data_IF_065729571457
#
_entry.id   IF_065729571457
#
_cell.length_a   1.000
_cell.length_b   1.000
_cell.length_c   1.000
_cell.angle_alpha   90.00
_cell.angle_beta   90.00
_cell.angle_gamma   90.00
#
_symmetry.space_group_name_H-M   'P 1'
#
loop_
_entity.id
_entity.type
_entity.pdbx_description
1 polymer ?
#
# COMPACT_ATOMS: atom_id res chain seq x y z
N UNK A 1 18.28 0.21 15.57
CA UNK A 1 17.60 1.83 14.98
C UNK A 1 17.75 2.12 16.42
N UNK A 2 17.90 3.58 16.26
CA UNK A 2 17.63 4.53 17.42
C UNK A 2 16.85 5.66 17.67
N UNK A 3 15.71 5.22 17.98
CA UNK A 3 14.40 6.11 17.67
C UNK A 3 14.80 7.69 18.22
N UNK A 4 15.57 8.30 18.68
CA UNK A 4 16.04 9.27 19.12
C UNK A 4 17.59 9.77 18.01
N UNK A 5 17.25 9.54 16.99
CA UNK A 5 18.27 9.85 16.38
C UNK A 5 17.28 10.99 15.72
N UNK A 6 17.98 11.53 14.54
CA UNK A 6 17.57 12.76 14.31
C UNK A 6 17.02 12.39 12.52
N UNK A 7 15.94 13.27 12.16
CA UNK A 7 15.56 13.07 10.90
C UNK A 7 16.71 13.72 9.68
N UNK A 8 18.14 13.80 9.56
CA UNK A 8 19.29 14.11 9.52
C UNK A 8 18.87 14.14 7.43
N UNK A 9 18.51 13.07 6.80
CA UNK A 9 17.85 12.94 5.39
C UNK A 9 17.19 14.03 4.76
N UNK A 10 16.17 15.14 5.85
CA UNK A 10 15.58 16.12 5.67
C UNK A 10 15.95 17.36 5.58
N UNK A 11 17.73 17.18 6.00
CA UNK A 11 17.98 18.65 6.12
C UNK A 11 19.66 18.68 5.38
N UNK A 12 20.03 17.14 5.09
CA UNK A 12 21.53 16.93 4.26
C UNK A 12 21.01 17.00 2.52
N UNK A 13 19.83 17.13 2.01
CA UNK A 13 19.68 17.28 0.49
C UNK A 13 19.12 15.84 -0.20
N UNK A 14 19.13 15.00 1.01
CA UNK A 14 19.27 13.74 -0.13
C UNK A 14 17.46 13.27 0.15
N UNK A 15 16.44 14.02 0.80
CA UNK A 15 15.26 14.40 0.97
C UNK A 15 15.13 14.73 -0.98
N UNK A 16 15.20 14.58 -1.71
CA UNK A 16 15.23 14.00 -3.18
C UNK A 16 13.90 13.36 -4.19
N UNK A 17 14.01 12.24 -3.43
CA UNK A 17 13.02 10.68 -3.92
C UNK A 17 12.33 9.98 -2.96
N UNK A 18 11.43 9.23 -3.35
CA UNK A 18 10.65 8.52 -2.79
C UNK A 18 11.43 6.70 -2.02
N UNK A 19 12.62 6.85 -2.72
CA UNK A 19 13.51 5.51 -2.31
C UNK A 19 14.37 6.11 -1.20
N UNK A 20 14.80 7.22 -1.25
CA UNK A 20 15.11 7.67 0.15
C UNK A 20 14.11 6.86 1.59
N UNK A 21 13.16 7.80 1.00
CA UNK A 21 12.07 7.97 2.58
C UNK A 21 11.67 6.46 2.56
N UNK A 22 11.40 5.79 1.52
CA UNK A 22 11.40 4.25 2.07
C UNK A 22 12.71 3.84 2.68
N UNK A 23 13.38 3.96 2.58
CA UNK A 23 14.49 3.42 3.42
C UNK A 23 14.99 3.80 4.59
N UNK A 24 14.55 5.04 5.00
CA UNK A 24 14.56 5.43 5.83
C UNK A 24 13.22 5.22 7.01
N UNK A 25 11.95 5.31 6.24
CA UNK A 25 11.26 4.78 7.12
C UNK A 25 11.24 3.12 7.33
N UNK A 26 11.88 1.98 6.33
CA UNK A 26 12.23 0.77 6.71
C UNK A 26 13.10 1.11 7.93
N UNK A 27 13.73 1.72 8.03
CA UNK A 27 14.62 1.51 9.74
C UNK A 27 13.78 1.59 10.75
N UNK A 28 12.35 1.56 10.43
CA UNK A 28 11.79 1.67 11.87
C UNK A 28 11.04 -0.20 12.28
N UNK A 29 11.30 -1.00 10.97
CA UNK A 29 10.89 -2.21 11.16
C UNK A 29 11.01 -2.80 12.22
N UNK A 30 12.10 -2.81 12.99
CA UNK A 30 12.57 -3.14 14.22
C UNK A 30 11.49 -3.01 15.69
N UNK A 31 11.22 -1.54 15.01
CA UNK A 31 9.55 -1.34 15.90
C UNK A 31 8.24 -1.86 15.31
N UNK A 32 8.03 -2.57 14.60
CA UNK A 32 6.68 -3.20 14.41
C UNK A 32 5.97 -2.87 13.38
N UNK A 33 6.70 -2.45 12.34
CA UNK A 33 6.37 -1.97 10.89
C UNK A 33 6.39 -2.91 9.87
N UNK A 34 5.76 -3.38 9.51
CA UNK A 34 5.25 -4.20 8.20
C UNK A 34 5.61 -3.84 6.89
N UNK A 35 5.66 -4.47 6.14
CA UNK A 35 6.41 -4.03 4.46
C UNK A 35 5.10 -3.51 4.05
N UNK A 36 3.68 -3.64 4.15
CA UNK A 36 2.68 -2.41 4.03
C UNK A 36 2.58 -1.22 4.81
N UNK A 37 3.31 -0.94 6.24
CA UNK A 37 3.43 0.14 6.34
C UNK A 37 4.57 1.38 6.05
N UNK A 38 5.63 -0.13 5.53
CA UNK A 38 6.64 0.92 5.28
C UNK A 38 6.44 1.32 3.65
N UNK A 39 5.46 0.89 2.82
CA UNK A 39 5.04 1.73 1.51
C UNK A 39 3.80 2.22 1.76
N UNK A 40 3.36 2.63 2.84
CA UNK A 40 2.17 3.80 2.90
C UNK A 40 2.94 4.73 3.74
N UNK A 41 3.65 4.68 4.71
CA UNK A 41 4.34 5.70 5.14
C UNK A 41 6.05 6.11 4.71
N UNK A 42 6.24 5.17 3.72
CA UNK A 42 7.13 5.85 2.57
C UNK A 42 6.81 6.61 1.77
N UNK A 43 5.48 6.81 1.36
CA UNK A 43 4.54 7.67 -0.04
C UNK A 43 4.85 9.33 0.76
N UNK A 44 5.27 9.94 -0.20
CA UNK A 44 5.50 11.09 0.12
C UNK A 44 4.79 11.98 0.43
N UNK A 45 3.26 12.12 0.10
CA UNK A 45 2.36 12.70 0.41
C UNK A 45 1.43 12.84 2.14
N UNK A 46 1.30 11.44 2.32
CA UNK A 46 1.87 10.72 4.40
C UNK A 46 2.47 11.05 4.54
N UNK A 47 3.63 10.76 4.12
CA UNK A 47 4.95 11.87 5.13
C UNK A 47 4.92 13.29 5.34
N UNK A 48 4.20 13.51 4.39
CA UNK A 48 4.03 15.32 4.33
C UNK A 48 3.10 16.09 5.39
N UNK A 49 1.91 14.87 5.53
CA UNK A 49 1.12 14.75 6.29
C UNK A 49 1.29 14.82 7.86
N UNK A 50 2.66 13.88 8.14
CA UNK A 50 3.26 13.36 9.37
C UNK A 50 3.85 14.50 9.77
N UNK A 51 4.54 14.96 8.87
CA UNK A 51 5.75 16.20 8.83
C UNK A 51 4.60 17.39 9.13
N UNK A 52 4.17 17.69 8.70
CA UNK A 52 3.04 19.36 9.28
C UNK A 52 2.30 19.20 10.28
N UNK A 53 2.03 17.90 10.93
CA UNK A 53 1.59 17.44 12.70
C UNK A 53 2.59 18.15 13.57
N UNK A 54 3.94 17.29 13.08
CA UNK A 54 5.11 17.44 14.21
C UNK A 54 5.75 18.35 13.99
N UNK A 55 5.85 19.25 12.61
CA UNK A 55 5.93 21.34 12.76
C UNK A 55 5.34 22.16 13.34
N UNK A 56 4.25 21.63 13.80
CA UNK A 56 3.48 22.58 14.88
C UNK A 56 4.09 22.90 16.27
N UNK A 57 4.87 21.84 16.56
CA UNK A 57 5.68 21.57 17.86
C UNK A 57 7.19 21.33 17.95
N UNK A 58 7.72 20.91 16.63
CA UNK A 58 9.00 21.43 16.89
C UNK A 58 9.61 21.48 15.27
N UNK A 59 10.66 22.04 15.43
CA UNK A 59 11.22 22.89 13.94
C UNK A 59 12.35 21.19 13.85
N UNK A 60 12.49 20.96 11.95
CA UNK A 60 12.72 19.65 11.60
C UNK A 60 13.91 19.74 12.04
N UNK A 61 14.96 20.50 12.88
CA UNK A 61 16.28 19.84 13.19
C UNK A 61 15.95 19.44 14.71
N UNK A 62 14.67 19.41 14.69
CA UNK A 62 14.51 18.72 16.33
C UNK A 62 14.15 17.66 16.19
N UNK A 63 13.57 17.00 14.86
CA UNK A 63 12.46 15.96 14.80
C UNK A 63 13.84 14.81 14.56
N UNK A 64 12.90 13.67 15.26
CA UNK A 64 13.71 12.51 15.75
C UNK A 64 12.57 11.36 14.48
N UNK A 65 13.06 10.12 14.59
CA UNK A 65 12.74 8.90 14.38
C UNK A 65 11.39 8.40 15.52
N UNK A 66 11.26 9.32 16.57
CA UNK A 66 10.47 8.88 17.44
C UNK A 66 9.52 9.97 17.50
N UNK A 67 9.72 10.92 17.01
CA UNK A 67 8.41 11.70 16.64
C UNK A 67 7.52 11.08 15.56
N UNK A 68 8.11 10.82 14.47
CA UNK A 68 7.62 9.85 13.46
C UNK A 68 6.89 9.03 13.56
N UNK A 69 7.48 7.85 14.34
CA UNK A 69 6.98 6.73 14.75
C UNK A 69 5.66 7.09 15.84
N UNK A 70 5.76 8.14 16.47
CA UNK A 70 4.70 8.18 17.29
C UNK A 70 3.29 8.89 16.64
N UNK A 71 3.66 9.80 15.59
CA UNK A 71 2.44 9.71 14.36
C UNK A 71 2.16 8.95 13.57
N UNK A 72 3.01 7.25 13.16
CA UNK A 72 3.00 6.31 12.98
C UNK A 72 1.69 5.61 13.36
N UNK A 73 1.76 5.50 14.90
CA UNK A 73 1.32 4.89 16.12
C UNK A 73 -0.36 5.32 15.59
N UNK A 74 -0.21 6.62 15.71
CA UNK A 74 -1.74 7.30 15.64
C UNK A 74 -2.14 7.36 14.20
N UNK A 75 -1.60 7.40 13.61
CA UNK A 75 -2.24 7.08 11.96
C UNK A 75 -2.55 5.18 11.58
N UNK A 76 -1.57 4.89 12.05
CA UNK A 76 -1.93 2.68 12.68
C UNK A 76 -3.80 3.01 13.36
N UNK A 77 -3.87 3.64 14.23
CA UNK A 77 -5.36 3.51 14.95
C UNK A 77 -6.59 3.89 14.25
N UNK A 78 -5.65 5.08 13.16
CA UNK A 78 -7.27 5.90 12.83
C UNK A 78 -7.99 4.70 11.55
N UNK A 79 -9.32 4.65 11.84
CA UNK A 79 -10.33 3.71 10.75
C UNK A 79 -9.92 3.43 9.56
N UNK A 80 -9.74 5.00 8.62
CA UNK A 80 -9.41 5.21 7.16
C UNK A 80 -7.77 4.44 6.75
N UNK A 81 -6.78 4.35 7.79
CA UNK A 81 -5.98 3.66 8.21
C UNK A 81 -5.99 1.97 7.76
N UNK A 82 -7.13 1.68 8.64
CA UNK A 82 -7.31 0.25 8.44
C UNK A 82 -8.18 -0.25 7.19
N UNK A 83 -9.19 0.63 6.98
CA UNK A 83 -10.02 0.33 5.89
C UNK A 83 -8.79 0.54 4.06
N UNK A 84 -7.68 1.14 4.50
CA UNK A 84 -7.17 1.36 3.35
C UNK A 84 -6.12 0.04 3.14
N UNK A 85 -5.78 -0.24 4.22
CA UNK A 85 -4.76 -1.69 4.28
C UNK A 85 -5.63 -2.84 4.24
N UNK A 86 -6.89 -3.10 4.84
CA UNK A 86 -7.56 -3.89 4.32
C UNK A 86 -7.87 -3.95 3.03
N UNK A 87 -8.14 -3.02 2.33
CA UNK A 87 -8.42 -2.87 1.21
C UNK A 87 -7.52 -3.08 -0.23
N UNK A 88 -6.27 -3.08 0.14
CA UNK A 88 -4.72 -3.27 -0.41
C UNK A 88 -4.25 -4.27 -0.20
N UNK A 89 -4.69 -5.31 0.91
CA UNK A 89 -3.84 -6.71 1.03
C UNK A 89 -4.88 -7.36 0.31
N UNK A 90 -6.42 -7.02 0.47
CA UNK A 90 -7.37 -8.26 -0.61
C UNK A 90 -7.24 -7.88 -1.55
N UNK A 91 -7.11 -6.65 -2.23
CA UNK A 91 -6.78 -6.14 -3.63
C UNK A 91 -5.16 -7.25 -4.17
N UNK A 92 -4.23 -6.94 -3.58
CA UNK A 92 -2.84 -7.61 -3.36
C UNK A 92 -3.18 -9.48 -3.76
N UNK A 93 -4.01 -10.08 -2.73
CA UNK A 93 -4.75 -11.43 -2.22
C UNK A 93 -5.22 -11.34 -3.91
N UNK A 94 -5.84 -10.84 -3.83
CA UNK A 94 -6.83 -11.39 -5.29
C UNK A 94 -5.79 -11.07 -6.55
N UNK A 95 -5.09 -10.45 -6.64
CA UNK A 95 -4.23 -9.86 -8.26
C UNK A 95 -3.60 -11.26 -8.01
N UNK A 96 -2.87 -11.60 -7.17
CA UNK A 96 -1.81 -12.91 -6.82
C UNK A 96 -2.86 -14.60 -6.80
N UNK A 97 -4.31 -14.42 -6.89
CA UNK A 97 -4.71 -15.63 -7.42
C UNK A 97 -5.05 -16.01 -8.02
N UNK A 98 -4.88 -17.68 -8.76
CA UNK A 98 -5.32 -17.80 -10.20
C UNK A 98 -6.49 -18.05 -10.17
N UNK A 99 -7.05 -17.37 -11.57
CA UNK A 99 -8.36 -17.05 -11.67
C UNK A 99 -8.90 -18.75 -12.52
N UNK A 100 -9.93 -19.46 -11.62
CA UNK A 100 -10.61 -20.17 -12.34
C UNK A 100 -12.00 -19.91 -12.16
N UNK A 101 -12.66 -20.20 -13.13
CA UNK A 101 -14.05 -20.35 -13.30
C UNK A 101 -15.16 -20.68 -12.31
N UNK A 102 -14.52 -22.17 -12.15
CA UNK A 102 -14.98 -22.43 -11.09
C UNK A 102 -14.95 -22.24 -9.69
N UNK A 103 -14.31 -21.10 -9.47
CA UNK A 103 -14.46 -20.75 -7.96
C UNK A 103 -15.02 -19.37 -8.17
N UNK A 104 -14.95 -18.80 -9.61
CA UNK A 104 -15.48 -16.98 -9.64
C UNK A 104 -16.50 -16.60 -8.70
N UNK A 105 -17.57 -17.56 -8.26
CA UNK A 105 -18.56 -17.29 -7.19
C UNK A 105 -17.94 -16.61 -6.27
N UNK A 106 -16.61 -17.17 -5.55
CA UNK A 106 -16.32 -16.57 -4.33
C UNK A 106 -15.45 -15.23 -4.67
N UNK A 107 -14.54 -15.12 -5.64
CA UNK A 107 -13.59 -14.18 -6.47
C UNK A 107 -14.44 -12.81 -6.60
N UNK A 108 -15.78 -13.27 -7.03
CA UNK A 108 -17.05 -12.48 -7.51
C UNK A 108 -16.82 -11.47 -6.55
N UNK A 109 -16.97 -11.52 -5.21
CA UNK A 109 -17.68 -11.03 -3.75
C UNK A 109 -16.06 -10.11 -3.71
N UNK A 110 -15.03 -11.12 -4.07
CA UNK A 110 -13.98 -9.80 -3.64
C UNK A 110 -13.57 -8.78 -4.62
N UNK A 111 -13.80 -8.76 -6.06
CA UNK A 111 -14.19 -7.87 -6.99
C UNK A 111 -15.02 -7.01 -6.36
N UNK A 112 -16.50 -7.32 -6.09
CA UNK A 112 -17.30 -6.50 -5.93
C UNK A 112 -16.60 -5.63 -4.56
N UNK A 113 -16.08 -5.99 -3.82
CA UNK A 113 -15.96 -5.46 -2.37
C UNK A 113 -15.10 -4.45 -2.45
N UNK A 114 -14.10 -4.59 -4.01
CA UNK A 114 -13.26 -3.57 -3.89
C UNK A 114 -13.44 -3.17 -4.99
N UNK A 115 -15.11 -2.54 -5.45
CA UNK A 115 -15.58 -1.37 -6.54
C UNK A 115 -14.88 -1.83 -7.53
N UNK A 116 -14.87 -3.44 -8.16
CA UNK A 116 -14.39 -3.49 -9.52
C UNK A 116 -15.90 -3.02 -10.48
N UNK A 117 -15.43 -2.67 -11.51
CA UNK A 117 -16.64 -2.42 -12.19
C UNK A 117 -17.42 -3.37 -12.93
N UNK A 118 -18.57 -3.54 -13.30
CA UNK A 118 -19.09 -4.61 -14.35
C UNK A 118 -18.39 -4.99 -14.87
N UNK A 119 -18.04 -3.88 -16.09
CA UNK A 119 -17.23 -3.91 -17.30
C UNK A 119 -16.20 -4.59 -16.82
N UNK A 120 -15.44 -4.67 -15.95
CA UNK A 120 -14.22 -5.39 -15.48
C UNK A 120 -14.11 -6.43 -15.37
N UNK A 121 -15.57 -7.02 -14.43
CA UNK A 121 -16.03 -8.17 -13.73
C UNK A 121 -16.65 -9.04 -15.45
N UNK A 122 -17.20 -8.51 -15.84
CA UNK A 122 -17.58 -9.19 -17.29
C UNK A 122 -16.18 -9.56 -18.30
N UNK A 123 -15.77 -8.28 -18.19
CA UNK A 123 -14.48 -8.84 -19.30
C UNK A 123 -13.62 -10.15 -18.11
N UNK A 124 -13.61 -10.46 -17.07
CA UNK A 124 -13.11 -11.27 -16.75
C UNK A 124 -13.49 -12.69 -16.80
N UNK A 125 -14.47 -12.39 -16.41
CA UNK A 125 -15.65 -13.67 -16.41
C UNK A 125 -15.53 -14.50 -17.72
N UNK A 126 -15.75 -13.16 -18.86
CA UNK A 126 -15.46 -13.94 -20.26
C UNK A 126 -14.27 -14.81 -20.65
N UNK A 127 -13.12 -14.32 -19.87
CA UNK A 127 -11.97 -14.69 -20.17
C UNK A 127 -11.97 -15.56 -19.69
N UNK A 128 -12.48 -16.60 -18.32
CA UNK A 128 -11.79 -17.65 -17.48
C UNK A 128 -13.07 -18.55 -18.21
N UNK A 129 -14.28 -18.13 -18.75
CA UNK A 129 -15.66 -19.52 -19.51
C UNK A 129 -14.98 -19.79 -20.48
N UNK A 130 -13.99 -18.99 -21.08
CA UNK A 130 -13.40 -19.19 -22.60
C UNK A 130 -12.31 -20.12 -22.22
N UNK A 131 -11.37 -20.21 -21.21
CA UNK A 131 -9.90 -20.57 -20.79
C UNK A 131 -10.64 -21.68 -18.93
N UNK A 132 -11.10 -22.41 -19.56
CA UNK A 132 -11.65 -23.11 -18.41
C UNK A 132 -10.26 -23.92 -17.68
N UNK A 133 -8.71 -24.51 -18.63
CA UNK A 133 -7.50 -24.70 -17.51
C UNK A 133 -6.54 -23.24 -17.88
N UNK A 134 -7.25 -22.27 -17.29
CA UNK A 134 -6.54 -20.86 -17.07
C UNK A 134 -5.73 -21.24 -15.59
N UNK A 135 -4.04 -21.08 -16.25
CA UNK A 135 -3.16 -20.90 -14.87
C UNK A 135 -3.21 -19.54 -14.67
N UNK A 136 -3.50 -18.70 -15.18
CA UNK A 136 -3.26 -17.04 -15.17
C UNK A 136 -3.87 -16.46 -13.90
N UNK A 137 -2.64 -16.18 -12.99
CA UNK A 137 -3.40 -14.92 -11.80
C UNK A 137 -4.12 -13.88 -12.77
N UNK A 138 -5.27 -13.11 -11.16
CA UNK A 138 -6.04 -12.07 -11.66
C UNK A 138 -5.21 -10.79 -12.46
N UNK A 139 -4.29 -10.47 -11.76
CA UNK A 139 -3.10 -9.68 -12.23
C UNK A 139 -2.75 -9.77 -13.65
N UNK A 140 -2.88 -10.82 -13.85
CA UNK A 140 -1.83 -11.62 -15.22
C UNK A 140 -3.30 -11.42 -16.54
N UNK A 141 -4.30 -11.66 -16.02
CA UNK A 141 -5.35 -11.71 -16.65
C UNK A 141 -6.03 -9.79 -16.90
N UNK A 142 -6.35 -9.55 -15.88
CA UNK A 142 -6.19 -7.78 -16.34
C UNK A 142 -5.25 -7.02 -16.67
N UNK A 143 -4.09 -7.95 -16.96
CA UNK A 143 -2.91 -7.23 -17.38
C UNK A 143 -3.46 -7.23 -19.05
N UNK A 144 -3.82 -8.72 -19.70
CA UNK A 144 -3.73 -8.88 -20.86
C UNK A 144 -5.16 -8.23 -21.40
N UNK A 145 -6.51 -7.72 -20.85
CA UNK A 145 -7.68 -7.40 -20.61
C UNK A 145 -7.04 -5.81 -20.73
N UNK A 146 -6.80 -5.17 -20.16
CA UNK A 146 -5.96 -3.68 -20.54
C UNK A 146 -5.00 -3.46 -21.46
N UNK A 147 -4.59 -4.65 -22.25
CA UNK A 147 -3.50 -4.34 -23.79
C UNK A 147 -4.48 -4.01 -24.69
N UNK A 148 -5.91 -4.82 -24.39
CA UNK A 148 -6.38 -5.12 -25.75
C UNK A 148 -8.08 -3.77 -25.83
N UNK A 149 -7.78 -3.11 -24.88
CA UNK A 149 -8.75 -1.92 -24.73
C UNK A 149 -7.81 -0.45 -25.47
#
# INVERSE_FOLDING_TARGET
>A
MQLNEKLNFMLDGSFANENVLFKEIAKLRPCGLDEFDVNFFGNMDVFNTMLARISKEKKVEQMTFNDLYTEIVKFKKADVYKEIREVTIASERLGETVGNIENWSQDLALFESLGASQDVINKVYNYLSTHVDNEKTYKEILGLLKKQS
#
